data_IF_416436364823
#
_entry.id   IF_416436364823
#
_cell.length_a   1.000
_cell.length_b   1.000
_cell.length_c   1.000
_cell.angle_alpha   90.00
_cell.angle_beta   90.00
_cell.angle_gamma   90.00
#
_symmetry.space_group_name_H-M   'P 1'
#
loop_
_entity.id
_entity.type
_entity.pdbx_description
1 polymer ?
#
# COMPACT_ATOMS: atom_id res chain seq x y z
N UNK A 1 19.04 -7.80 7.76
CA UNK A 1 18.31 -8.05 7.35
C UNK A 1 17.85 -8.15 5.87
N UNK A 2 17.34 -8.57 5.35
CA UNK A 2 16.63 -8.67 3.62
C UNK A 2 15.75 -7.71 3.62
N UNK A 3 16.30 -6.92 2.35
CA UNK A 3 15.90 -6.00 1.82
C UNK A 3 14.44 -6.46 1.02
N UNK A 4 12.92 -6.03 0.70
CA UNK A 4 11.82 -5.97 0.16
C UNK A 4 12.53 -6.60 -1.28
N UNK A 5 11.86 -7.63 -1.42
CA UNK A 5 12.05 -8.74 -2.74
C UNK A 5 10.69 -8.23 -3.99
N UNK A 6 11.08 -7.49 -4.63
CA UNK A 6 9.95 -6.66 -5.41
C UNK A 6 9.83 -7.97 -6.63
N UNK A 7 10.48 -8.51 -6.77
CA UNK A 7 10.02 -9.51 -8.10
C UNK A 7 9.35 -10.82 -7.46
N UNK A 8 9.57 -10.79 -6.02
CA UNK A 8 8.61 -11.63 -5.35
C UNK A 8 7.23 -11.41 -5.29
N UNK A 9 7.26 -9.95 -5.01
CA UNK A 9 5.92 -9.28 -4.74
C UNK A 9 4.73 -9.18 -6.00
N UNK A 10 5.73 -9.11 -6.83
CA UNK A 10 5.30 -8.94 -8.31
C UNK A 10 4.68 -9.86 -8.42
N UNK A 11 5.38 -11.03 -8.44
CA UNK A 11 5.04 -12.52 -9.00
C UNK A 11 4.00 -13.33 -7.94
N UNK A 12 3.65 -12.76 -6.85
CA UNK A 12 2.74 -13.18 -5.69
C UNK A 12 1.55 -12.47 -6.54
N UNK A 13 1.08 -11.00 -6.33
CA UNK A 13 0.26 -10.24 -7.05
C UNK A 13 -0.47 -10.92 -8.05
N UNK A 14 0.94 -11.16 -9.47
CA UNK A 14 0.07 -11.85 -10.21
C UNK A 14 -0.59 -12.65 -10.37
N UNK A 15 -0.10 -14.16 -9.64
CA UNK A 15 -0.91 -15.30 -9.42
C UNK A 15 -2.31 -14.53 -7.98
N UNK A 16 -2.32 -13.91 -7.36
CA UNK A 16 -3.33 -13.84 -6.81
C UNK A 16 -4.29 -12.99 -7.50
N UNK A 17 -3.99 -12.06 -8.35
CA UNK A 17 -5.11 -11.34 -9.82
C UNK A 17 -5.28 -12.41 -10.68
N UNK A 18 -4.63 -13.35 -10.98
CA UNK A 18 -4.82 -14.35 -12.37
C UNK A 18 -4.57 -12.98 -13.38
N UNK A 19 -3.42 -12.12 -13.66
CA UNK A 19 -3.15 -11.34 -14.62
C UNK A 19 -1.43 -11.62 -14.81
N UNK A 20 -1.58 -11.32 -16.18
CA UNK A 20 0.20 -11.55 -16.74
C UNK A 20 0.61 -9.64 -16.90
N UNK A 21 0.08 -8.79 -16.41
CA UNK A 21 0.30 -7.32 -16.83
C UNK A 21 1.56 -7.09 -15.75
N UNK A 22 2.76 -7.34 -16.11
CA UNK A 22 3.91 -7.64 -15.07
C UNK A 22 4.41 -5.85 -15.11
N UNK A 23 4.40 -5.39 -16.18
CA UNK A 23 4.97 -4.31 -16.05
C UNK A 23 3.86 -3.16 -15.64
N UNK A 24 2.33 -2.99 -15.80
CA UNK A 24 1.84 -2.21 -14.33
C UNK A 24 1.98 -3.15 -13.23
N UNK A 25 1.65 -3.87 -12.83
CA UNK A 25 2.20 -4.40 -11.65
C UNK A 25 3.35 -3.65 -11.14
N UNK A 26 4.84 -3.47 -11.80
CA UNK A 26 5.85 -2.89 -11.07
C UNK A 26 6.06 -1.64 -11.20
N UNK A 27 4.89 -1.11 -12.04
CA UNK A 27 4.86 0.41 -11.80
C UNK A 27 4.22 0.93 -10.67
N UNK A 28 2.60 0.15 -10.19
CA UNK A 28 2.20 0.03 -8.72
C UNK A 28 2.99 0.18 -7.92
N UNK A 29 3.43 -1.19 -7.61
CA UNK A 29 4.73 -1.56 -6.85
C UNK A 29 5.96 0.04 -6.53
N UNK A 30 6.18 0.16 -7.40
CA UNK A 30 6.97 1.41 -7.72
C UNK A 30 6.59 2.51 -6.92
N UNK A 31 5.41 2.71 -6.85
CA UNK A 31 4.48 3.84 -6.39
C UNK A 31 3.71 3.87 -5.15
N UNK A 32 3.95 2.23 -4.72
CA UNK A 32 3.39 2.39 -3.36
C UNK A 32 4.71 1.77 -2.44
N UNK A 33 5.94 1.89 -2.90
CA UNK A 33 7.25 1.73 -2.24
C UNK A 33 7.37 3.13 -1.70
N UNK A 34 7.57 3.89 -3.21
CA UNK A 34 7.98 5.83 -2.95
C UNK A 34 7.08 6.29 -1.56
N UNK A 35 5.74 6.19 -1.85
CA UNK A 35 4.64 6.66 -1.28
C UNK A 35 4.94 6.25 0.39
N UNK A 36 5.28 4.67 0.84
CA UNK A 36 5.79 4.27 1.72
C UNK A 36 6.81 4.78 2.30
N UNK A 37 7.48 5.06 1.55
CA UNK A 37 9.29 5.78 1.86
C UNK A 37 8.77 7.40 2.42
N UNK A 38 8.18 7.56 1.29
CA UNK A 38 8.10 9.16 1.68
C UNK A 38 7.01 9.28 2.90
N UNK A 39 6.23 9.02 2.85
CA UNK A 39 5.42 8.99 4.80
C UNK A 39 6.01 8.11 5.93
N UNK A 40 6.80 7.35 5.84
CA UNK A 40 7.65 6.98 7.06
C UNK A 40 8.91 7.26 7.04
N UNK A 41 9.98 8.16 6.35
CA UNK A 41 11.48 8.40 6.57
C UNK A 41 11.99 7.47 6.49
N UNK A 42 12.12 6.43 5.34
CA UNK A 42 12.40 5.06 5.12
C UNK A 42 13.37 5.07 3.50
N UNK A 43 14.63 4.71 3.92
CA UNK A 43 15.55 4.20 2.64
C UNK A 43 15.14 3.12 2.17
N UNK A 44 15.48 2.05 2.71
CA UNK A 44 15.25 0.45 2.83
C UNK A 44 14.17 -0.31 3.63
N UNK A 45 13.26 -0.96 3.04
CA UNK A 45 12.13 -1.58 3.78
C UNK A 45 12.59 -3.25 3.59
N UNK A 46 12.08 -3.67 4.94
CA UNK A 46 12.84 -5.11 5.19
C UNK A 46 11.37 -6.17 4.62
N UNK A 47 12.08 -6.93 4.05
CA UNK A 47 11.02 -7.51 3.28
C UNK A 47 9.91 -8.69 4.27
N UNK A 48 10.40 -8.44 5.51
CA UNK A 48 8.93 -9.16 6.36
C UNK A 48 7.79 -8.24 6.30
N UNK A 49 7.88 -6.88 5.53
CA UNK A 49 6.35 -6.14 5.30
C UNK A 49 6.28 -6.49 3.83
N UNK A 50 6.74 -7.02 3.22
CA UNK A 50 5.99 -7.76 1.86
C UNK A 50 4.76 -8.02 1.44
N UNK A 51 3.89 -8.35 2.51
CA UNK A 51 2.80 -9.06 2.14
C UNK A 51 1.77 -7.29 2.45
N UNK A 52 2.64 -6.13 2.75
CA UNK A 52 1.85 -4.79 3.15
C UNK A 52 1.49 -3.98 1.51
N UNK A 53 2.46 -4.45 0.96
CA UNK A 53 2.97 -4.02 -0.19
C UNK A 53 1.97 -4.79 -1.68
N UNK A 54 1.65 -5.91 -1.17
CA UNK A 54 0.93 -7.24 -2.21
C UNK A 54 0.02 -6.69 -2.08
N UNK A 55 -0.47 -6.36 -0.77
CA UNK A 55 -2.19 -5.86 -0.55
C UNK A 55 -2.23 -4.63 -1.34
N UNK A 56 -1.76 -3.78 -1.17
CA UNK A 56 -1.46 -2.41 -1.48
C UNK A 56 -1.52 -2.32 -3.03
N UNK A 57 -0.69 -2.77 -3.67
CA UNK A 57 -0.64 -3.26 -4.94
C UNK A 57 -2.03 -3.95 -5.59
N UNK A 58 -2.24 -4.90 -5.12
CA UNK A 58 -4.27 -5.90 -5.55
C UNK A 58 -4.85 -4.54 -5.35
N UNK A 59 -4.78 -3.59 -4.63
CA UNK A 59 -6.33 -2.50 -4.49
C UNK A 59 -5.99 -1.71 -5.58
N UNK A 60 -5.03 -1.16 -5.42
CA UNK A 60 -4.64 -0.10 -6.74
C UNK A 60 -4.91 -0.79 -8.18
N UNK A 61 -5.00 -2.26 -8.62
CA UNK A 61 -5.08 -2.78 -9.72
C UNK A 61 -6.42 -2.51 -9.75
N UNK A 62 -6.87 -3.04 -8.57
CA UNK A 62 -8.54 -3.49 -8.82
C UNK A 62 -9.25 -2.21 -8.73
N UNK A 63 -8.94 -1.22 -8.27
CA UNK A 63 -9.55 -0.05 -8.57
C UNK A 63 -9.56 0.76 -10.03
N UNK A 64 -8.05 0.87 -10.38
CA UNK A 64 -7.99 0.92 -11.82
C UNK A 64 -9.03 0.48 -12.71
N UNK A 65 -8.65 -0.66 -12.69
CA UNK A 65 -10.09 -1.38 -13.51
C UNK A 65 -11.38 -1.00 -13.07
N UNK A 66 -11.88 -1.04 -12.15
CA UNK A 66 -13.11 -0.57 -11.09
C UNK A 66 -13.25 1.12 -11.57
N UNK A 67 -12.12 1.66 -11.90
CA UNK A 67 -12.12 3.68 -12.57
C UNK A 67 -12.31 3.14 -14.18
N UNK A 68 -11.70 2.67 -14.91
CA UNK A 68 -11.97 2.38 -16.10
C UNK A 68 -13.67 1.70 -16.44
N UNK A 69 -14.27 1.13 -15.95
CA UNK A 69 -15.65 0.97 -15.86
C UNK A 69 -16.44 1.62 -15.27
N UNK A 70 -15.88 2.28 -14.44
CA UNK A 70 -16.78 4.18 -14.14
C UNK A 70 -17.25 5.00 -15.17
N UNK A 71 -15.72 4.88 -15.59
CA UNK A 71 -15.49 6.14 -16.23
C UNK A 71 -16.67 6.04 -18.02
N UNK A 72 -17.18 4.67 -18.25
CA UNK A 72 -17.93 4.24 -19.22
C UNK A 72 -19.23 4.68 -18.39
N UNK A 73 -19.76 5.42 -17.05
CA UNK A 73 -20.99 5.57 -16.28
C UNK A 73 -21.26 6.53 -16.18
N UNK A 74 -20.36 7.38 -16.27
CA UNK A 74 -20.84 9.04 -16.14
C UNK A 74 -19.95 9.51 -14.81
N UNK A 75 -19.46 10.99 -14.78
CA UNK A 75 -19.30 11.77 -14.36
C UNK A 75 -18.45 11.86 -12.74
N UNK A 76 -17.98 11.59 -11.95
CA UNK A 76 -16.35 13.07 -12.45
C UNK A 76 -15.88 13.58 -10.65
N UNK A 77 -14.88 12.77 -10.51
CA UNK A 77 -13.88 14.06 -9.14
C UNK A 77 -14.64 13.17 -7.73
N UNK A 78 -13.24 12.76 -7.49
CA UNK A 78 -13.15 12.95 -5.81
C UNK A 78 -12.47 11.95 -5.11
N UNK A 79 -12.94 10.79 -5.74
CA UNK A 79 -12.22 9.19 -5.03
C UNK A 79 -10.69 8.77 -4.94
N UNK A 80 -9.77 9.34 -5.95
CA UNK A 80 -8.65 9.05 -6.71
C UNK A 80 -7.59 9.43 -5.41
N UNK A 81 -7.88 10.56 -5.17
CA UNK A 81 -6.65 11.35 -4.14
C UNK A 81 -6.49 10.79 -2.61
N UNK A 82 -7.57 11.24 -2.00
CA UNK A 82 -7.91 10.64 -0.32
C UNK A 82 -7.76 8.60 -0.03
N UNK A 83 -8.54 7.82 -1.24
CA UNK A 83 -8.10 6.85 -0.74
C UNK A 83 -6.35 6.15 -0.74
N UNK A 84 -5.53 6.86 -1.74
CA UNK A 84 -3.66 6.31 -1.44
C UNK A 84 -3.35 6.84 -0.33
N UNK A 85 -3.91 8.11 0.22
CA UNK A 85 -3.71 8.66 1.67
C UNK A 85 -3.64 7.66 2.76
N UNK A 86 -5.10 6.49 2.50
CA UNK A 86 -5.16 6.17 4.08
C UNK A 86 -4.95 4.51 3.41
N UNK A 87 -3.98 4.18 2.25
CA UNK A 87 -3.58 2.86 1.74
C UNK A 87 -2.55 2.23 3.24
N UNK A 88 -2.41 2.74 3.34
CA UNK A 88 -1.62 1.77 4.93
C UNK A 88 -2.29 1.89 6.63
N UNK A 89 -3.28 2.52 6.93
CA UNK A 89 -4.08 2.59 7.65
C UNK A 89 -4.61 1.33 8.63
N UNK A 90 -4.43 0.14 7.52
CA UNK A 90 -4.62 -1.12 8.13
C UNK A 90 -3.54 -1.63 9.41
N UNK A 91 -2.49 -1.28 8.59
CA UNK A 91 -1.09 -1.43 9.38
C UNK A 91 -0.29 -0.55 10.25
N UNK A 92 -1.07 0.80 10.40
CA UNK A 92 -0.77 1.71 11.25
C UNK A 92 -0.72 1.36 12.43
N UNK A 93 -0.71 0.61 13.44
CA UNK A 93 -0.14 0.08 14.56
C UNK A 93 0.83 -0.39 14.59
N UNK A 94 1.36 -1.00 13.51
CA UNK A 94 2.43 -1.57 13.39
C UNK A 94 3.58 -1.09 12.59
N UNK A 95 3.11 0.00 11.81
CA UNK A 95 4.32 0.39 11.29
C UNK A 95 4.88 1.77 12.18
N UNK A 96 3.60 2.02 13.04
CA UNK A 96 3.80 3.58 14.24
C UNK A 96 5.39 2.48 14.90
N UNK A 97 5.12 1.07 15.08
CA UNK A 97 5.60 0.46 16.08
C UNK A 97 7.31 0.52 15.53
N UNK A 98 7.45 -0.35 14.14
CA UNK A 98 8.46 -0.29 13.26
C UNK A 98 9.03 1.18 13.01
N UNK A 99 8.62 2.10 12.92
CA UNK A 99 9.41 3.47 12.27
C UNK A 99 8.41 4.63 12.96
N UNK A 100 7.88 4.50 13.96
CA UNK A 100 6.99 6.00 14.63
C UNK A 100 8.36 6.67 15.29
N UNK A 101 8.77 8.26 15.51
CA UNK A 101 9.65 8.09 15.85
C UNK A 101 8.89 8.48 17.45
N UNK A 102 10.02 8.20 17.90
CA UNK A 102 9.83 8.21 19.47
C UNK A 102 9.28 9.61 20.12
N UNK A 103 8.06 9.70 20.24
CA UNK A 103 7.77 11.39 20.36
C UNK A 103 6.65 11.87 20.21
N UNK A 104 5.21 11.00 19.69
CA UNK A 104 4.11 11.15 19.58
C UNK A 104 3.54 10.01 19.87
N UNK A 105 2.86 10.15 21.27
CA UNK A 105 2.36 8.97 22.16
C UNK A 105 0.86 9.37 20.96
N UNK A 106 0.32 8.67 20.91
CA UNK A 106 -0.99 8.42 20.54
C UNK A 106 -1.62 7.91 21.72
N UNK A 107 -2.12 8.79 22.48
CA UNK A 107 -3.43 8.79 23.42
C UNK A 107 -4.24 7.80 22.92
N UNK A 108 -4.00 6.68 23.70
CA UNK A 108 -5.16 5.35 23.20
C UNK A 108 -5.61 4.52 24.35
N UNK A 109 -6.69 5.83 24.60
CA UNK A 109 -7.72 5.13 25.35
C UNK A 109 -7.87 4.11 26.69
N UNK A 110 -7.93 4.35 27.42
CA UNK A 110 -8.27 3.56 28.84
C UNK A 110 -9.09 3.06 28.73
N UNK A 111 -9.45 1.45 28.38
CA UNK A 111 -10.68 0.62 28.89
C UNK A 111 -10.75 0.66 30.64
N UNK A 112 -11.63 1.37 30.69
CA UNK A 112 -11.91 1.23 32.60
C UNK A 112 -13.25 0.00 32.29
N UNK A 113 -12.91 -1.43 32.70
CA UNK A 113 -14.26 -2.38 32.96
C UNK A 113 -14.30 -1.88 34.52
#
# INVERSE_FOLDING_TARGET
MMTLDKDRVIKNVSVDLNTNDDALLKILLERVVNHFKSEYGVEEIDDKLAFIFEDCVIKRFNRRGAEGAKSESVDGHSMSYYDNETEFKPYDNMLQRLYGTSGESKEGEVLFL
#
